data_IF_035475653879
#
_entry.id   IF_035475653879
#
_cell.length_a   1.000
_cell.length_b   1.000
_cell.length_c   1.000
_cell.angle_alpha   90.00
_cell.angle_beta   90.00
_cell.angle_gamma   90.00
#
_symmetry.space_group_name_H-M   'P 1'
#
loop_
_entity.id
_entity.type
_entity.pdbx_description
1 polymer ?
#
# COMPACT_ATOMS: atom_id res chain seq x y z
N UNK A 1 73.89 -12.41 -30.92
CA UNK A 1 72.75 -11.51 -31.48
C UNK A 1 71.70 -11.54 -32.18
N UNK A 2 70.32 -11.52 -31.69
CA UNK A 2 69.11 -11.29 -31.83
C UNK A 2 67.51 -11.89 -30.91
N UNK A 3 67.16 -11.00 -30.36
CA UNK A 3 66.15 -11.14 -29.50
C UNK A 3 65.02 -11.69 -30.49
N UNK A 4 63.96 -12.44 -30.01
CA UNK A 4 62.31 -12.43 -30.54
C UNK A 4 61.49 -11.52 -29.70
N UNK A 5 60.51 -10.75 -30.89
CA UNK A 5 59.64 -9.71 -30.61
C UNK A 5 58.57 -10.15 -30.21
N UNK A 6 58.46 -9.42 -29.11
CA UNK A 6 56.83 -9.57 -28.12
C UNK A 6 55.62 -9.19 -29.02
N UNK A 7 55.21 -10.29 -29.40
CA UNK A 7 53.41 -10.19 -30.12
C UNK A 7 52.02 -9.81 -29.24
N UNK A 8 51.80 -8.70 -29.08
CA UNK A 8 50.94 -8.17 -28.65
C UNK A 8 49.46 -8.28 -28.99
N UNK A 9 48.73 -9.38 -28.31
CA UNK A 9 47.14 -9.43 -28.89
C UNK A 9 45.92 -8.57 -28.35
N UNK A 10 45.32 -7.49 -29.04
CA UNK A 10 44.40 -6.62 -28.35
C UNK A 10 43.53 -7.44 -27.46
N UNK A 11 42.75 -6.84 -26.52
CA UNK A 11 41.39 -6.88 -26.05
C UNK A 11 39.97 -6.79 -26.96
N UNK A 12 39.89 -6.97 -27.74
CA UNK A 12 38.56 -6.74 -28.30
C UNK A 12 37.00 -7.71 -28.15
N UNK A 13 37.27 -8.20 -26.81
CA UNK A 13 36.41 -9.03 -26.49
C UNK A 13 35.34 -8.51 -25.65
N UNK A 14 36.20 -7.40 -24.47
CA UNK A 14 35.33 -6.72 -23.26
C UNK A 14 34.65 -5.57 -23.72
N UNK A 15 34.84 -5.13 -24.68
CA UNK A 15 34.33 -3.46 -25.07
C UNK A 15 32.84 -3.83 -25.48
N UNK A 16 32.38 -4.94 -25.98
CA UNK A 16 30.77 -5.27 -26.52
C UNK A 16 30.41 -5.90 -25.60
N UNK A 17 31.03 -6.54 -24.03
CA UNK A 17 29.97 -6.61 -22.90
C UNK A 17 29.93 -5.75 -22.29
N UNK A 18 30.51 -4.74 -22.26
CA UNK A 18 30.15 -3.51 -21.13
C UNK A 18 29.21 -2.35 -21.64
N UNK A 19 29.59 -3.17 -23.21
CA UNK A 19 28.20 -1.79 -23.34
C UNK A 19 26.94 -2.38 -23.76
N UNK A 20 26.94 -3.70 -23.35
CA UNK A 20 25.07 -4.56 -23.34
C UNK A 20 25.22 -4.20 -21.96
N UNK A 21 25.80 -4.21 -21.16
CA UNK A 21 25.87 -4.62 -19.64
C UNK A 21 25.12 -3.09 -19.49
N UNK A 22 25.49 -2.18 -19.72
CA UNK A 22 25.21 -0.79 -19.73
C UNK A 22 24.07 -0.51 -20.25
N UNK A 23 23.52 -1.21 -21.25
CA UNK A 23 22.28 -0.60 -22.28
C UNK A 23 21.33 -1.40 -21.00
N UNK A 24 21.59 -2.64 -20.42
CA UNK A 24 20.40 -3.24 -19.77
C UNK A 24 20.03 -2.21 -18.74
N UNK A 25 21.51 -1.83 -17.47
CA UNK A 25 20.95 -1.21 -16.87
C UNK A 25 19.79 0.44 -16.75
N UNK A 26 20.24 0.74 -18.37
CA UNK A 26 19.10 1.87 -18.57
C UNK A 26 17.69 1.33 -18.76
N UNK A 27 17.11 0.20 -18.69
CA UNK A 27 16.09 -0.57 -19.08
C UNK A 27 15.60 -0.91 -17.71
N UNK A 28 15.73 0.01 -16.35
CA UNK A 28 15.53 -0.04 -15.41
C UNK A 28 13.80 0.50 -15.40
N UNK A 29 12.75 -0.34 -16.12
CA UNK A 29 11.58 -0.06 -15.83
C UNK A 29 11.20 0.24 -13.91
N UNK A 30 11.35 1.48 -13.65
CA UNK A 30 10.65 1.52 -12.12
C UNK A 30 9.20 1.02 -12.39
N UNK A 31 8.56 0.18 -12.32
CA UNK A 31 7.35 -0.58 -11.67
C UNK A 31 7.04 0.37 -10.66
N UNK A 32 6.11 0.78 -10.72
CA UNK A 32 5.62 1.38 -9.37
C UNK A 32 5.18 0.33 -8.02
N UNK A 33 5.75 0.58 -6.99
CA UNK A 33 6.00 -0.74 -6.00
C UNK A 33 4.58 -0.69 -5.46
N UNK A 34 3.43 -0.11 -5.57
CA UNK A 34 1.92 -0.94 -4.96
C UNK A 34 1.55 -1.55 -6.20
N UNK A 35 1.70 -2.84 -5.58
CA UNK A 35 0.80 -3.85 -5.93
C UNK A 35 -0.67 -3.80 -5.26
N UNK A 36 -1.96 -3.67 -6.12
CA UNK A 36 -3.51 -3.26 -5.14
C UNK A 36 -3.90 -4.80 -5.07
N UNK A 37 -3.24 -5.68 -5.31
CA UNK A 37 -3.74 -7.09 -4.70
C UNK A 37 -2.88 -7.32 -3.90
N UNK A 38 -2.38 -7.04 -3.11
CA UNK A 38 -1.71 -7.37 -2.22
C UNK A 38 -1.36 -6.69 -0.70
N UNK A 39 -2.38 -6.85 0.38
CA UNK A 39 -2.16 -6.44 1.56
C UNK A 39 -0.74 -5.83 2.17
N UNK A 40 -0.33 -4.34 2.59
CA UNK A 40 0.65 -3.77 2.91
C UNK A 40 0.64 -3.95 4.75
N UNK A 41 0.77 -5.29 5.00
CA UNK A 41 0.91 -5.79 6.17
C UNK A 41 2.42 -5.60 7.18
N UNK A 42 3.13 -5.63 6.27
CA UNK A 42 4.57 -6.16 7.22
C UNK A 42 5.46 -4.91 7.27
N UNK A 43 4.25 -2.88 7.97
CA UNK A 43 5.26 -2.59 8.49
C UNK A 43 5.91 -1.87 7.02
N UNK A 44 5.48 -1.55 5.94
CA UNK A 44 5.83 -0.75 4.26
C UNK A 44 4.84 -0.72 4.13
N UNK A 45 4.54 0.24 3.37
CA UNK A 45 2.91 0.47 2.05
C UNK A 45 3.68 1.71 1.31
N UNK A 46 3.49 1.24 0.17
CA UNK A 46 3.80 2.07 -0.79
C UNK A 46 2.25 2.53 -2.26
N UNK A 47 2.29 3.66 -2.43
CA UNK A 47 1.39 4.10 -3.41
C UNK A 47 1.95 4.93 -4.37
N UNK A 48 1.89 4.61 -5.54
CA UNK A 48 2.31 5.15 -6.99
C UNK A 48 1.19 6.23 -7.90
N UNK A 49 1.65 7.30 -7.77
CA UNK A 49 1.12 8.42 -8.61
C UNK A 49 1.59 8.02 -10.13
N UNK A 50 0.75 7.93 -11.04
CA UNK A 50 1.15 7.64 -12.50
C UNK A 50 1.88 9.04 -13.29
N UNK A 51 2.48 9.12 -13.88
CA UNK A 51 3.06 10.06 -14.73
C UNK A 51 1.45 10.32 -16.02
N UNK A 52 1.13 11.59 -15.81
CA UNK A 52 0.26 11.70 -17.22
C UNK A 52 0.97 12.99 -17.61
N UNK A 53 0.41 13.65 -19.07
CA UNK A 53 1.30 15.01 -19.29
C UNK A 53 0.58 16.31 -18.81
N UNK A 54 -0.35 16.05 -17.73
CA UNK A 54 -0.61 16.94 -17.12
C UNK A 54 0.11 16.60 -15.34
N UNK A 55 0.60 15.60 -15.37
CA UNK A 55 1.03 15.63 -13.89
C UNK A 55 2.17 14.94 -14.07
N UNK A 56 2.78 14.77 -12.45
CA UNK A 56 3.82 14.41 -12.32
C UNK A 56 3.66 12.69 -12.08
N UNK A 57 4.74 11.90 -12.30
CA UNK A 57 4.42 10.21 -11.65
C UNK A 57 5.61 10.64 -10.17
N UNK A 58 5.27 9.34 -9.79
CA UNK A 58 6.08 9.29 -7.88
C UNK A 58 5.63 8.20 -7.24
N UNK A 59 6.24 8.23 -6.07
CA UNK A 59 6.06 6.71 -5.54
C UNK A 59 6.05 7.33 -3.84
N UNK A 60 5.40 7.41 -3.03
CA UNK A 60 5.49 7.72 -1.58
C UNK A 60 5.40 6.16 -0.73
N UNK A 61 6.06 6.29 -0.31
CA UNK A 61 6.43 5.00 0.75
C UNK A 61 6.68 5.25 2.21
N UNK A 62 5.65 4.83 2.81
CA UNK A 62 5.58 4.90 4.68
C UNK A 62 6.38 3.24 5.27
N UNK A 63 7.11 3.28 5.86
CA UNK A 63 7.82 2.77 6.66
C UNK A 63 7.73 2.31 8.45
N UNK A 64 7.42 1.63 9.52
CA UNK A 64 7.76 1.75 10.51
C UNK A 64 7.51 0.16 11.14
N UNK A 65 7.27 -0.01 12.07
CA UNK A 65 7.07 -1.11 12.73
C UNK A 65 5.60 -1.78 12.52
N UNK A 66 5.52 -3.43 12.57
CA UNK A 66 4.87 -3.89 11.68
C UNK A 66 3.06 -3.88 12.43
N UNK A 67 3.49 -3.12 14.05
CA UNK A 67 1.92 -2.95 14.03
C UNK A 67 1.48 -1.48 14.47
N UNK A 68 2.32 -0.91 13.41
CA UNK A 68 1.94 0.77 13.37
C UNK A 68 1.74 1.18 11.55
N UNK A 69 1.50 0.40 11.32
CA UNK A 69 1.15 0.34 9.66
C UNK A 69 0.00 -0.79 9.47
N UNK A 70 -1.23 -0.59 8.23
CA UNK A 70 -1.74 -1.38 8.00
C UNK A 70 -2.26 -0.89 6.41
N UNK A 71 -2.99 -1.49 6.06
CA UNK A 71 -3.62 -1.56 5.22
C UNK A 71 -5.57 -1.87 5.41
N UNK A 72 -6.23 -0.78 4.71
CA UNK A 72 -7.54 -0.83 4.71
C UNK A 72 -8.26 -0.95 3.24
N UNK A 73 -7.31 -1.39 2.14
CA UNK A 73 -8.07 -1.33 0.87
C UNK A 73 -8.67 -3.06 0.57
N UNK A 74 -9.34 -3.56 -0.01
CA UNK A 74 -10.00 -4.63 -0.76
C UNK A 74 -9.11 -5.27 -0.65
N UNK A 75 -7.44 -5.19 -0.88
CA UNK A 75 -6.39 -6.02 -0.72
C UNK A 75 -6.33 -6.54 0.32
N UNK A 76 -6.98 -6.26 1.57
CA UNK A 76 -6.73 -7.12 3.28
C UNK A 76 -8.58 -7.27 3.75
N UNK A 77 -8.83 -7.49 2.64
CA UNK A 77 -10.09 -8.00 2.37
C UNK A 77 -11.62 -6.85 3.27
N UNK A 78 -10.99 -5.98 3.44
CA UNK A 78 -11.99 -4.28 3.67
C UNK A 78 -12.72 -4.44 2.64
N UNK A 79 -14.11 -3.39 3.00
CA UNK A 79 -15.06 -2.72 2.09
C UNK A 79 -15.33 -1.63 3.17
N UNK A 80 -15.06 -0.39 1.97
CA UNK A 80 -15.14 0.47 2.72
C UNK A 80 -16.31 1.51 2.45
N UNK A 81 -16.69 2.23 3.23
CA UNK A 81 -18.64 3.13 3.25
C UNK A 81 -18.03 4.28 3.21
N UNK A 82 -18.82 5.20 2.57
CA UNK A 82 -18.92 6.72 2.65
C UNK A 82 -17.52 7.29 3.20
N UNK A 83 -16.70 6.98 2.35
CA UNK A 83 -15.23 7.60 1.87
C UNK A 83 -15.31 8.85 0.71
N UNK A 84 -14.86 10.00 0.77
CA UNK A 84 -14.91 10.92 0.03
C UNK A 84 -13.49 11.10 -0.58
N UNK A 85 -13.11 11.66 -1.57
CA UNK A 85 -11.46 11.70 -2.53
C UNK A 85 -11.40 13.10 -2.24
N UNK A 86 -12.13 13.81 -0.90
CA UNK A 86 -11.92 15.32 -1.02
C UNK A 86 -11.11 16.14 0.01
N UNK A 87 -11.07 14.94 1.43
CA UNK A 87 -10.28 15.27 1.84
C UNK A 87 -9.52 13.67 3.33
N UNK A 88 -8.89 14.59 4.24
CA UNK A 88 -8.19 12.93 4.86
C UNK A 88 -8.44 13.02 5.96
N UNK A 89 -8.92 14.33 6.51
CA UNK A 89 -9.96 14.34 7.97
C UNK A 89 -11.34 14.23 7.41
N UNK A 90 -12.16 12.86 7.84
CA UNK A 90 -13.00 12.40 7.61
C UNK A 90 -13.93 10.87 8.65
N UNK A 91 -14.88 10.74 8.72
CA UNK A 91 -15.15 9.09 9.71
C UNK A 91 -15.93 8.65 8.63
N UNK A 92 -15.21 7.29 8.46
CA UNK A 92 -15.63 6.32 7.46
C UNK A 92 -16.23 5.30 8.24
N UNK A 93 -16.96 4.27 7.19
CA UNK A 93 -17.48 3.06 8.14
C UNK A 93 -16.94 1.97 7.43
N UNK A 94 -16.16 0.87 7.99
CA UNK A 94 -15.46 -0.01 7.32
C UNK A 94 -16.00 -1.93 7.55
N UNK A 95 -16.15 -2.43 6.78
CA UNK A 95 -16.69 -3.54 7.47
C UNK A 95 -15.47 -5.05 6.76
N UNK A 96 -15.17 -6.21 7.30
CA UNK A 96 -13.81 -6.93 7.10
C UNK A 96 -15.10 -7.98 5.92
N UNK A 97 -14.92 -8.19 4.84
CA UNK A 97 -15.67 -9.32 3.46
C UNK A 97 -14.80 -10.22 3.61
N UNK A 98 -13.80 -10.30 3.89
CA UNK A 98 -12.72 -11.47 3.79
C UNK A 98 -11.86 -11.47 4.74
N UNK A 99 -11.70 -12.07 6.09
CA UNK A 99 -10.99 -12.17 7.39
C UNK A 99 -9.45 -12.99 6.60
N UNK A 100 -9.60 -14.08 5.63
CA UNK A 100 -8.51 -14.57 5.13
C UNK A 100 -7.13 -13.94 4.34
N UNK A 101 -7.73 -12.14 4.39
CA UNK A 101 -6.86 -11.37 3.94
C UNK A 101 -6.03 -10.51 4.52
N UNK A 102 -6.61 -11.03 5.97
CA UNK A 102 -5.86 -10.16 7.21
C UNK A 102 -6.64 -8.12 7.44
N UNK A 103 -8.00 -8.68 7.56
CA UNK A 103 -8.22 -7.30 8.22
C UNK A 103 -8.08 -6.85 9.31
N UNK A 104 -8.30 -8.07 10.54
CA UNK A 104 -7.87 -8.15 11.60
C UNK A 104 -6.13 -7.34 12.19
N UNK A 105 -5.35 -7.40 10.80
CA UNK A 105 -4.22 -6.15 11.32
C UNK A 105 -4.23 -5.41 11.89
N UNK A 106 -4.91 -4.17 11.40
CA UNK A 106 -5.34 -3.12 12.18
C UNK A 106 -5.73 -2.97 14.05
N UNK A 107 -6.02 -4.08 14.71
CA UNK A 107 -6.14 -4.03 16.01
C UNK A 107 -5.09 -4.86 16.74
N UNK A 108 -4.39 -5.38 16.13
CA UNK A 108 -2.89 -5.91 16.48
C UNK A 108 -2.43 -5.47 17.52
N UNK A 109 -1.93 -3.78 17.04
CA UNK A 109 -1.58 -3.16 18.07
C UNK A 109 -1.85 -1.67 18.64
N UNK A 110 -3.46 -1.82 18.74
CA UNK A 110 -4.15 -0.38 18.74
C UNK A 110 -4.38 -0.17 17.06
N UNK A 111 -5.72 0.38 17.67
CA UNK A 111 -6.19 1.14 16.08
C UNK A 111 -6.13 2.12 15.98
N UNK A 112 -5.81 3.09 17.11
CA UNK A 112 -5.68 4.50 17.26
C UNK A 112 -3.88 4.69 17.56
N UNK A 113 -3.23 5.68 16.23
CA UNK A 113 -2.20 5.80 15.75
C UNK A 113 -2.08 4.98 14.80
N UNK A 114 -2.37 3.95 14.46
CA UNK A 114 -2.30 3.23 13.46
C UNK A 114 -2.11 4.57 12.04
N UNK A 115 -1.27 4.01 11.24
CA UNK A 115 -1.27 4.74 9.82
C UNK A 115 -1.80 3.46 9.00
N UNK A 116 -2.94 3.92 7.99
CA UNK A 116 -3.25 3.19 7.19
C UNK A 116 -3.38 3.96 5.38
N UNK A 117 -2.56 2.59 5.01
CA UNK A 117 -2.75 2.75 3.36
C UNK A 117 -4.63 2.76 2.85
N UNK A 118 -4.78 3.49 2.30
CA UNK A 118 -6.29 4.14 1.97
C UNK A 118 -6.45 3.08 0.19
N UNK A 119 -7.66 2.95 -0.51
CA UNK A 119 -7.65 2.72 -1.54
C UNK A 119 -8.14 3.99 -2.58
N UNK A 120 -8.04 4.24 -3.37
CA UNK A 120 -7.99 4.75 -4.67
C UNK A 120 -9.38 5.53 -4.30
N UNK A 121 -9.72 6.84 -4.45
CA UNK A 121 -10.82 7.59 -4.20
C UNK A 121 -11.69 7.78 -2.74
N UNK A 122 -10.46 7.51 -2.00
CA UNK A 122 -10.46 7.26 -0.67
C UNK A 122 -9.34 8.28 0.32
N UNK A 123 -9.95 9.56 0.60
CA UNK A 123 -9.10 10.18 0.84
C UNK A 123 -8.14 11.44 -0.28
N UNK A 124 -7.78 12.13 0.07
CA UNK A 124 -6.85 13.57 -0.90
C UNK A 124 -5.83 12.97 -0.85
N UNK A 125 -5.31 12.01 -0.13
CA UNK A 125 -3.76 11.53 -0.22
C UNK A 125 -3.84 9.93 0.10
N UNK A 126 -2.43 9.28 -0.10
CA UNK A 126 -3.05 7.45 0.07
C UNK A 126 -2.77 6.90 1.45
N UNK A 127 -2.03 7.64 2.56
CA UNK A 127 -1.84 7.39 3.96
C UNK A 127 -2.52 8.83 4.55
N UNK A 128 -3.47 7.94 5.60
CA UNK A 128 -3.95 8.92 7.16
C UNK A 128 -3.58 7.27 8.41
N UNK A 129 -3.69 8.61 9.50
CA UNK A 129 -3.62 8.11 11.38
C UNK A 129 -5.22 7.48 11.50
N UNK A 130 -5.28 6.49 11.59
CA UNK A 130 -6.51 6.63 12.97
C UNK A 130 -6.64 7.33 14.02
N UNK A 131 -8.05 8.29 13.97
CA UNK A 131 -7.83 9.42 15.38
C UNK A 131 -8.80 8.68 16.36
N UNK A 132 -9.57 7.93 15.99
CA UNK A 132 -10.55 7.03 17.03
C UNK A 132 -11.33 5.67 16.27
N UNK A 133 -11.65 5.33 16.77
CA UNK A 133 -12.24 3.96 16.58
C UNK A 133 -13.42 3.52 17.35
N UNK A 134 -14.15 3.18 16.54
CA UNK A 134 -15.36 2.42 17.67
C UNK A 134 -16.21 1.20 17.10
N UNK A 135 -16.75 0.59 17.73
CA UNK A 135 -18.24 -0.10 16.77
C UNK A 135 -19.86 0.72 16.90
N UNK A 136 -20.20 0.86 15.84
CA UNK A 136 -21.72 1.82 16.02
C UNK A 136 -23.01 0.77 16.67
N UNK A 137 -23.77 1.18 17.54
CA UNK A 137 -24.90 0.82 17.46
C UNK A 137 -25.84 0.06 16.17
N UNK A 138 -25.75 0.91 15.12
CA UNK A 138 -26.36 0.25 14.00
C UNK A 138 -25.46 -0.45 12.99
N UNK A 139 -25.34 -1.72 12.95
CA UNK A 139 -24.42 -2.62 12.30
C UNK A 139 -24.98 -2.92 10.43
N UNK A 140 -26.36 -1.79 10.33
CA UNK A 140 -26.49 -2.04 8.46
C UNK A 140 -25.52 -2.23 7.64
N UNK A 141 -25.20 -2.87 6.59
CA UNK A 141 -24.59 -2.84 5.38
C UNK A 141 -25.61 -2.31 4.30
N UNK A 142 -25.20 -1.37 3.38
CA UNK A 142 -26.04 -1.48 2.19
C UNK A 142 -26.06 -2.96 1.82
N UNK A 143 -27.07 -3.12 0.60
CA UNK A 143 -27.38 -4.66 0.58
C UNK A 143 -26.42 -4.81 -0.75
N UNK A 144 -25.85 -4.13 -1.54
CA UNK A 144 -24.78 -4.18 -2.72
C UNK A 144 -23.50 -4.25 -2.17
N UNK A 145 -23.26 -4.24 -0.50
CA UNK A 145 -22.16 -4.86 0.12
C UNK A 145 -22.21 -5.49 1.12
N UNK A 146 -23.71 -6.42 1.45
CA UNK A 146 -23.77 -7.87 2.24
C UNK A 146 -22.99 -8.61 1.58
N UNK A 147 -22.26 -9.33 2.15
CA UNK A 147 -21.59 -10.86 1.32
C UNK A 147 -22.22 -11.51 1.02
N UNK A 148 -22.29 -12.44 -0.23
CA UNK A 148 -22.34 -13.03 -0.97
C UNK A 148 -22.37 -14.34 -0.63
N UNK A 149 -23.13 -14.97 0.43
CA UNK A 149 -23.03 -15.93 1.03
C UNK A 149 -22.90 -17.00 0.74
N UNK A 150 -22.02 -17.41 0.55
CA UNK A 150 -21.71 -18.98 0.10
C UNK A 150 -20.69 -20.06 1.11
N UNK A 151 -21.08 -19.30 2.16
CA UNK A 151 -20.95 -19.99 3.92
C UNK A 151 -21.93 -20.33 4.30
N UNK A 152 -22.36 -21.31 5.33
CA UNK A 152 -23.31 -21.55 6.40
C UNK A 152 -23.45 -20.86 7.69
N UNK A 153 -22.11 -20.13 8.16
CA UNK A 153 -22.72 -19.52 8.87
C UNK A 153 -22.44 -17.69 9.22
N UNK A 154 -23.92 -17.53 9.27
CA UNK A 154 -24.57 -16.37 8.49
C UNK A 154 -23.96 -15.05 9.40
N UNK A 155 -23.14 -14.62 10.41
CA UNK A 155 -22.55 -13.11 11.05
C UNK A 155 -22.72 -12.56 9.72
N UNK A 156 -23.18 -11.24 9.56
CA UNK A 156 -22.73 -10.04 9.01
C UNK A 156 -21.96 -9.63 9.36
N UNK A 157 -20.64 -9.20 8.81
CA UNK A 157 -19.40 -8.53 9.16
C UNK A 157 -19.71 -7.79 9.69
N UNK A 158 -19.35 -7.86 11.06
CA UNK A 158 -19.19 -6.24 12.18
C UNK A 158 -18.43 -5.02 11.53
N UNK A 159 -19.34 -3.80 11.27
CA UNK A 159 -19.11 -2.75 10.96
C UNK A 159 -18.39 -2.10 11.83
N UNK A 160 -17.32 -1.44 11.58
CA UNK A 160 -16.48 -0.51 12.20
C UNK A 160 -16.64 1.07 11.89
N UNK A 161 -16.52 1.89 12.41
CA UNK A 161 -16.00 3.36 12.19
C UNK A 161 -14.61 3.68 12.64
N UNK A 162 -14.53 4.36 11.94
CA UNK A 162 -13.04 5.09 11.95
C UNK A 162 -13.19 6.29 11.57
N UNK A 163 -12.47 7.56 12.61
CA UNK A 163 -12.24 8.74 12.39
C UNK A 163 -10.81 8.95 12.29
N UNK A 164 -10.23 9.26 10.62
CA UNK A 164 -9.62 9.33 10.33
C UNK A 164 -8.73 10.60 9.69
N UNK A 165 -7.43 10.98 9.87
CA UNK A 165 -7.04 12.34 9.51
C UNK A 165 -5.57 11.96 8.97
N UNK A 166 -4.97 13.28 8.62
CA UNK A 166 -3.23 13.28 8.13
C UNK A 166 -2.52 14.33 9.22
N UNK A 167 -2.73 14.53 10.51
CA UNK A 167 -2.51 14.67 11.46
C UNK A 167 -1.02 14.32 12.26
N UNK A 168 -0.23 14.04 11.36
CA UNK A 168 0.37 13.05 11.80
C UNK A 168 1.19 13.39 13.40
N UNK A 169 1.65 14.68 13.61
CA UNK A 169 1.88 15.19 15.36
C UNK A 169 1.25 14.81 16.18
N UNK A 170 -0.03 14.52 16.09
CA UNK A 170 -0.66 14.05 17.14
C UNK A 170 -0.29 11.97 17.66
N UNK A 171 0.36 12.14 16.45
CA UNK A 171 0.67 10.37 16.96
C UNK A 171 1.28 10.56 18.64
N UNK A 172 0.93 9.71 19.66
CA UNK A 172 1.35 9.10 20.57
C UNK A 172 2.67 8.77 20.54
N UNK A 173 4.15 9.47 21.09
CA UNK A 173 5.67 8.91 20.92
C UNK A 173 5.43 7.90 22.16
N UNK A 174 5.21 6.32 21.95
CA UNK A 174 5.57 5.50 22.23
C UNK A 174 7.21 5.71 22.96
#
# INVERSE_FOLDING_TARGET
MLLPLCRMTSPMLDVKLVFILAIIALFSVVQGNNDWTKACLDGACSFDIDESPASMGGTIEISGSVLAISDITSAAGWQILNCTDSTNSQTIRLACVDESRGCEHIFQGGVEDTIIRLPDGCGSGPFVRIANHWIPDHQSLPSNVAPKSTRRDSSFPQVHILQIDDVFENMTRT
#
